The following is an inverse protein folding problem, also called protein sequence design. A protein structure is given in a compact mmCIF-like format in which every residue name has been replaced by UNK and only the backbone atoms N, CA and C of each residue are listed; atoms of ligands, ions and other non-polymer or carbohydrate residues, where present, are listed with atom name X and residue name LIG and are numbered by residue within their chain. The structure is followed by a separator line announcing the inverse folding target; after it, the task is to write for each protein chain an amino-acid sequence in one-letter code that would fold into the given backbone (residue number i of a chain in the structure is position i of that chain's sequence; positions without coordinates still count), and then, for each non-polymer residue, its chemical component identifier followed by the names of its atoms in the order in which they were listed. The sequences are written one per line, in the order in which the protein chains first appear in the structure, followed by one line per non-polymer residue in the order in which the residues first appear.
data_IF_289980042057
#
_entry.id   IF_289980042057
#
_cell.length_a   1.000
_cell.length_b   1.000
_cell.length_c   1.000
_cell.angle_alpha   90.00
_cell.angle_beta   90.00
_cell.angle_gamma   90.00
#
_symmetry.space_group_name_H-M   'P 1'
#
loop_
_entity.id
_entity.type
_entity.pdbx_description
1 polymer ?
#
# COMPACT_ATOMS: atom_id res chain seq x y z
N UNK A 1 -11.76 -21.76 19.35
CA UNK A 1 -11.91 -20.62 20.29
C UNK A 1 -12.33 -18.85 18.59
N UNK A 2 -13.39 -18.15 19.40
CA UNK A 2 -13.33 -17.16 18.49
C UNK A 2 -12.38 -16.09 18.89
N UNK A 3 -11.78 -15.99 18.27
CA UNK A 3 -10.89 -14.87 17.82
C UNK A 3 -11.47 -14.03 18.16
N UNK A 4 -11.31 -12.94 19.53
CA UNK A 4 -11.70 -11.48 19.90
C UNK A 4 -11.32 -10.80 18.60
N UNK A 5 -12.10 -9.89 18.23
CA UNK A 5 -11.36 -8.35 16.66
C UNK A 5 -10.64 -7.82 17.72
N UNK A 6 -9.37 -7.48 17.35
CA UNK A 6 -8.41 -6.83 17.74
C UNK A 6 -8.73 -4.93 18.08
N UNK A 7 -9.92 -4.89 17.23
CA UNK A 7 -10.94 -3.60 17.52
C UNK A 7 -12.41 -3.75 18.23
N UNK A 8 -12.38 -3.15 19.50
CA UNK A 8 -13.12 -3.19 20.03
C UNK A 8 -14.29 -2.17 19.47
N UNK A 9 -15.84 -2.34 20.11
CA UNK A 9 -17.19 -1.94 19.48
C UNK A 9 -16.67 -0.74 19.47
N UNK A 10 -16.19 -0.24 20.50
CA UNK A 10 -16.04 0.89 21.19
C UNK A 10 -15.28 2.22 20.34
N UNK A 11 -13.99 1.25 19.86
CA UNK A 11 -12.90 1.90 18.60
C UNK A 11 -13.69 2.07 17.35
N UNK A 12 -14.61 0.86 17.23
CA UNK A 12 -15.18 0.88 15.68
C UNK A 12 -15.95 2.23 15.73
N UNK A 13 -17.07 2.14 16.90
CA UNK A 13 -18.20 3.38 16.50
C UNK A 13 -17.51 4.86 16.68
N UNK A 14 -15.87 4.96 17.13
CA UNK A 14 -15.18 6.18 17.16
C UNK A 14 -14.78 6.42 16.08
N UNK A 15 -14.04 5.54 15.15
CA UNK A 15 -13.91 5.60 13.66
C UNK A 15 -14.88 5.42 12.89
N UNK A 16 -16.23 4.79 12.59
CA UNK A 16 -17.14 5.20 12.06
C UNK A 16 -18.03 6.61 12.03
N UNK A 17 -17.87 7.31 13.35
CA UNK A 17 -18.29 8.71 13.43
C UNK A 17 -17.15 9.83 13.37
N UNK A 18 -15.27 9.49 12.93
CA UNK A 18 -14.98 10.37 12.75
C UNK A 18 -14.80 10.02 10.80
N UNK A 19 -14.74 9.16 10.30
CA UNK A 19 -15.24 9.38 8.61
C UNK A 19 -16.53 9.75 7.86
N UNK A 20 -17.62 9.79 9.37
CA UNK A 20 -19.07 10.61 8.62
C UNK A 20 -18.84 11.60 8.55
N UNK A 21 -17.87 12.36 9.68
CA UNK A 21 -17.66 13.78 9.58
C UNK A 21 -16.84 14.45 8.66
N UNK A 22 -15.47 13.43 8.13
CA UNK A 22 -14.83 14.15 7.03
C UNK A 22 -15.41 14.33 5.59
N UNK A 23 -15.05 15.38 4.79
CA UNK A 23 -15.20 15.57 3.94
C UNK A 23 -14.72 14.84 2.74
N UNK A 24 -15.35 14.66 1.49
CA UNK A 24 -14.50 14.20 0.78
C UNK A 24 -12.88 14.31 0.24
N UNK A 25 -12.47 15.60 0.73
CA UNK A 25 -11.22 16.27 0.28
C UNK A 25 -10.51 15.49 1.64
N UNK A 26 -10.40 15.20 2.55
CA UNK A 26 -10.17 14.75 3.72
C UNK A 26 -9.81 13.27 3.82
N UNK A 27 -10.97 12.78 3.23
CA UNK A 27 -11.14 10.89 3.00
C UNK A 27 -9.92 10.90 1.70
N UNK A 28 -9.84 11.87 0.41
CA UNK A 28 -8.69 11.54 -0.14
C UNK A 28 -7.71 11.65 -0.16
N UNK A 29 -7.50 12.73 1.33
CA UNK A 29 -5.66 13.16 1.76
C UNK A 29 -5.27 11.47 2.55
N UNK A 30 -6.29 11.14 3.58
CA UNK A 30 -5.99 10.15 4.29
C UNK A 30 -5.86 9.04 3.08
N UNK A 31 -6.22 8.17 2.33
CA UNK A 31 -6.61 7.50 1.14
C UNK A 31 -5.03 7.63 0.49
N UNK A 32 -4.56 8.62 0.25
CA UNK A 32 -3.09 9.44 -0.62
C UNK A 32 -1.95 8.85 0.16
N UNK A 33 -2.50 9.13 1.61
CA UNK A 33 -1.08 9.14 2.75
C UNK A 33 -0.86 7.70 3.42
N UNK A 34 -1.89 6.85 3.19
CA UNK A 34 -2.24 5.28 3.47
C UNK A 34 -1.39 4.69 2.46
N UNK A 35 -1.62 5.04 1.06
CA UNK A 35 -1.37 4.58 -0.06
C UNK A 35 0.47 4.80 -0.38
N UNK A 36 0.73 5.99 0.19
CA UNK A 36 2.20 6.60 -0.07
C UNK A 36 2.93 5.54 1.65
N UNK A 37 2.61 5.47 2.31
CA UNK A 37 3.06 4.69 3.60
C UNK A 37 2.79 3.03 2.91
N UNK A 38 2.24 2.63 2.75
CA UNK A 38 1.67 1.23 2.26
C UNK A 38 2.81 0.88 1.26
N UNK A 39 3.28 1.77 0.53
CA UNK A 39 4.34 1.76 -0.90
C UNK A 39 6.03 1.74 -0.32
N UNK A 40 5.94 2.55 1.07
CA UNK A 40 7.33 2.66 1.81
C UNK A 40 7.65 1.14 2.56
N UNK A 41 6.54 0.52 3.24
CA UNK A 41 6.54 -0.48 3.86
C UNK A 41 6.79 -1.35 3.35
N UNK A 42 6.37 -1.34 2.02
CA UNK A 42 6.47 -2.65 1.39
C UNK A 42 7.78 -2.78 0.52
N UNK A 43 8.19 -1.40 0.03
CA UNK A 43 9.79 -1.27 -0.47
C UNK A 43 11.05 -1.55 0.73
N UNK A 44 10.56 -1.35 2.05
CA UNK A 44 11.65 -1.82 2.98
C UNK A 44 11.54 -2.86 3.40
N UNK A 45 9.98 -3.87 3.22
CA UNK A 45 10.18 -5.67 3.08
C UNK A 45 11.00 -6.45 2.26
N UNK A 46 10.93 -5.57 0.91
CA UNK A 46 11.57 -6.26 -0.14
C UNK A 46 13.00 -5.80 -0.29
N UNK A 47 13.34 -5.07 0.07
CA UNK A 47 14.70 -4.05 0.18
C UNK A 47 15.05 -5.82 1.65
N UNK A 48 14.51 -5.85 2.40
CA UNK A 48 14.98 -6.70 3.70
C UNK A 48 14.87 -8.41 3.02
N UNK A 49 13.69 -8.46 2.47
CA UNK A 49 14.40 -9.69 1.62
C UNK A 49 15.09 -10.16 0.31
N UNK A 50 15.17 -9.24 -0.25
CA UNK A 50 16.48 -8.69 -1.48
C UNK A 50 17.40 -8.29 -1.01
N UNK A 51 18.58 -8.16 -0.28
CA UNK A 51 19.74 -7.35 0.11
C UNK A 51 20.46 -7.58 -1.19
N UNK A 52 20.67 -8.32 -1.92
CA UNK A 52 20.97 -8.36 -3.30
C UNK A 52 20.36 -7.09 -4.54
N UNK A 53 19.08 -7.00 -3.93
CA UNK A 53 19.09 -5.98 -4.93
C UNK A 53 19.52 -4.07 -4.48
N UNK A 54 19.85 -3.84 -5.71
CA UNK A 54 20.47 -2.22 -6.11
C UNK A 54 18.86 -1.49 -5.35
N UNK A 55 18.72 -0.07 -5.47
CA UNK A 55 17.45 1.02 -5.36
C UNK A 55 16.99 1.10 -6.38
N UNK A 56 17.41 0.57 -7.57
CA UNK A 56 16.05 0.89 -8.81
C UNK A 56 15.43 -0.26 -9.21
N UNK A 57 16.26 -1.83 -8.70
CA UNK A 57 15.90 -3.16 -8.38
C UNK A 57 14.70 -3.35 -7.60
N UNK A 58 15.08 -2.70 -6.54
CA UNK A 58 14.06 -2.60 -5.43
C UNK A 58 12.64 -1.90 -5.89
N UNK A 59 12.67 -1.08 -6.20
CA UNK A 59 11.89 0.18 -6.95
C UNK A 59 10.73 -0.62 -8.31
N UNK A 60 11.60 -1.22 -8.84
CA UNK A 60 10.52 -2.45 -9.93
C UNK A 60 10.45 -3.61 -9.26
N UNK A 61 10.70 -4.17 -8.54
CA UNK A 61 9.85 -4.92 -7.80
C UNK A 61 8.79 -4.56 -6.96
N UNK A 62 8.89 -3.67 -6.75
CA UNK A 62 7.52 -2.66 -6.01
C UNK A 62 6.59 -1.99 -7.05
N UNK A 63 7.63 -1.97 -8.41
CA UNK A 63 5.92 -1.23 -9.49
C UNK A 63 5.73 -2.60 -10.07
N UNK A 64 6.56 -3.87 -10.14
CA UNK A 64 5.92 -4.89 -10.64
C UNK A 64 4.71 -5.57 -9.45
N UNK A 65 4.73 -5.39 -8.34
CA UNK A 65 3.70 -5.90 -7.15
C UNK A 65 2.83 -4.58 -7.56
N UNK A 66 2.74 -4.01 -8.07
CA UNK A 66 1.41 -2.81 -7.97
C UNK A 66 0.97 -2.71 -9.23
N UNK A 67 1.32 -3.01 -10.46
CA UNK A 67 0.79 -3.21 -11.42
C UNK A 67 0.20 -4.38 -12.36
N UNK A 68 0.54 -5.26 -11.34
CA UNK A 68 1.08 -7.02 -12.05
C UNK A 68 2.18 -7.35 -13.19
N UNK A 69 2.17 -8.80 -13.22
CA UNK A 69 3.14 -9.19 -14.41
C UNK A 69 3.03 -9.01 -15.85
N UNK A 70 1.42 -8.75 -16.20
CA UNK A 70 0.93 -8.59 -17.30
C UNK A 70 1.61 -7.43 -18.24
N UNK A 71 0.92 -6.37 -16.93
CA UNK A 71 1.37 -5.10 -17.72
C UNK A 71 2.96 -4.56 -17.33
N UNK A 72 3.72 -5.43 -16.07
CA UNK A 72 5.05 -5.09 -16.05
C UNK A 72 5.95 -5.61 -17.28
N UNK A 73 5.60 -6.82 -17.88
CA UNK A 73 5.95 -7.23 -19.21
C UNK A 73 5.63 -6.58 -20.58
N UNK A 74 4.26 -5.87 -20.44
CA UNK A 74 4.23 -4.92 -21.89
C UNK A 74 5.06 -3.74 -22.03
N UNK A 75 5.20 -3.06 -20.79
CA UNK A 75 6.34 -1.80 -20.25
C UNK A 75 7.73 -2.57 -21.65
N UNK A 76 8.13 -3.98 -21.49
CA UNK A 76 9.63 -4.22 -22.24
C UNK A 76 9.18 -4.00 -23.43
N UNK A 77 8.01 -4.05 -24.00
CA UNK A 77 8.16 -4.22 -25.27
C UNK A 77 8.24 -3.02 -26.39
N UNK A 78 7.71 -2.00 -25.81
CA UNK A 78 7.33 -0.50 -26.36
C UNK A 78 9.02 0.70 -26.10
N UNK A 79 9.57 -0.30 -26.43
CA UNK A 79 11.16 0.51 -27.08
C UNK A 79 11.30 0.12 -28.63
N UNK A 80 10.97 0.37 -29.19
CA UNK A 80 10.87 0.46 -30.89
C UNK A 80 11.04 1.79 -31.12
#
# INVERSE_FOLDING_TARGET
MPYSLDTTSGADAVELALYRKMSASDRIRIGHQMSLDARAITLAAIRRRHPEYDDVSARWALFRLLVGDELFQKRGRTRR
#
